data_IF_548426714805
#
_entry.id   IF_548426714805
#
_cell.length_a   1.000
_cell.length_b   1.000
_cell.length_c   1.000
_cell.angle_alpha   90.00
_cell.angle_beta   90.00
_cell.angle_gamma   90.00
#
_symmetry.space_group_name_H-M   'P 1'
#
loop_
_entity.id
_entity.type
_entity.pdbx_description
1 polymer ?
#
# COMPACT_ATOMS: atom_id res chain seq x y z
N UNK A 1 -14.40 -27.20 -18.76
CA UNK A 1 -14.12 -25.51 -18.57
C UNK A 1 -13.18 -25.56 -18.74
N UNK A 2 -11.96 -25.01 -19.57
CA UNK A 2 -10.95 -24.88 -20.25
C UNK A 2 -10.28 -23.65 -18.86
N UNK A 3 -9.95 -23.99 -18.12
CA UNK A 3 -9.14 -22.76 -17.40
C UNK A 3 -7.99 -21.40 -17.59
N UNK A 4 -8.62 -20.30 -18.09
CA UNK A 4 -8.26 -19.40 -19.30
C UNK A 4 -6.72 -19.42 -18.46
N UNK A 5 -5.62 -19.16 -19.38
CA UNK A 5 -4.26 -19.23 -18.63
C UNK A 5 -4.29 -17.82 -17.84
N UNK A 6 -3.62 -17.81 -16.61
CA UNK A 6 -3.21 -16.40 -16.01
C UNK A 6 -2.92 -15.48 -16.64
N UNK A 7 -2.16 -15.48 -17.59
CA UNK A 7 -1.80 -13.87 -18.28
C UNK A 7 -3.28 -13.70 -18.85
N UNK A 8 -3.59 -14.59 -19.34
CA UNK A 8 -5.31 -14.03 -20.72
C UNK A 8 -6.17 -13.76 -19.68
N UNK A 9 -6.32 -13.93 -18.23
CA UNK A 9 -7.12 -13.44 -17.55
C UNK A 9 -6.71 -12.22 -17.18
N UNK A 10 -5.91 -12.20 -16.72
CA UNK A 10 -5.31 -10.20 -16.26
C UNK A 10 -4.98 -9.59 -17.30
N UNK A 11 -4.74 -9.50 -18.56
CA UNK A 11 -5.03 -8.95 -19.77
C UNK A 11 -6.80 -8.20 -19.88
N UNK A 12 -7.47 -9.33 -19.77
CA UNK A 12 -8.83 -9.45 -19.94
C UNK A 12 -9.57 -8.68 -18.89
N UNK A 13 -8.97 -8.94 -18.00
CA UNK A 13 -9.75 -8.16 -16.30
C UNK A 13 -8.99 -6.76 -16.64
N UNK A 14 -7.50 -6.53 -16.56
CA UNK A 14 -7.05 -5.31 -17.01
C UNK A 14 -7.72 -4.09 -18.12
N UNK A 15 -8.17 -5.19 -19.28
CA UNK A 15 -8.91 -3.91 -19.66
C UNK A 15 -10.24 -4.12 -19.69
N UNK A 16 -10.84 -4.47 -19.58
CA UNK A 16 -11.57 -4.62 -18.80
C UNK A 16 -12.37 -3.48 -17.60
N UNK A 17 -11.49 -3.41 -17.13
CA UNK A 17 -11.58 -2.37 -15.81
C UNK A 17 -10.89 -0.72 -16.29
N UNK A 18 -10.04 -1.05 -17.38
CA UNK A 18 -9.92 0.68 -18.35
C UNK A 18 -11.29 0.21 -18.93
N UNK A 19 -11.84 0.07 -19.48
CA UNK A 19 -12.87 0.12 -20.48
C UNK A 19 -14.09 0.80 -19.42
N UNK A 20 -14.27 0.11 -18.17
CA UNK A 20 -15.42 1.02 -17.35
C UNK A 20 -14.72 2.26 -16.43
N UNK A 21 -13.41 2.38 -16.50
CA UNK A 21 -13.16 3.88 -16.09
C UNK A 21 -13.13 4.93 -17.21
N UNK A 22 -13.68 4.52 -18.18
CA UNK A 22 -13.98 4.80 -19.47
C UNK A 22 -12.40 6.10 -19.74
N UNK A 23 -11.29 6.22 -19.19
CA UNK A 23 -10.35 7.39 -19.52
C UNK A 23 -9.22 6.60 -20.64
N UNK A 24 -9.32 5.22 -21.24
CA UNK A 24 -8.56 5.04 -22.39
C UNK A 24 -6.94 4.73 -21.57
N UNK A 25 -6.31 4.85 -20.18
CA UNK A 25 -5.19 4.96 -19.66
C UNK A 25 -5.65 4.47 -17.67
N UNK A 26 -4.41 3.94 -17.41
CA UNK A 26 -4.21 4.39 -15.81
C UNK A 26 -3.81 4.34 -15.56
N UNK A 27 -3.14 5.18 -14.51
CA UNK A 27 -2.27 6.11 -14.12
C UNK A 27 -1.10 4.72 -13.15
N UNK A 28 -2.25 4.02 -12.36
CA UNK A 28 -1.33 3.13 -11.50
C UNK A 28 -1.99 1.65 -11.08
N UNK A 29 -1.59 0.30 -12.00
CA UNK A 29 -1.99 -0.74 -11.68
C UNK A 29 -1.59 -1.71 -11.07
N UNK A 30 -1.68 -1.95 -10.05
CA UNK A 30 -1.55 -3.25 -9.36
C UNK A 30 -1.42 -4.41 -8.82
N UNK A 31 -0.92 -5.52 -8.93
CA UNK A 31 -1.13 -6.46 -8.36
C UNK A 31 -1.39 -7.14 -7.27
N UNK A 32 -2.65 -7.27 -7.18
CA UNK A 32 -3.56 -7.06 -5.75
C UNK A 32 -2.71 -7.68 -4.21
N UNK A 33 -2.13 -8.68 -4.82
CA UNK A 33 -1.27 -9.92 -3.68
C UNK A 33 -0.99 -10.58 -4.51
N UNK A 34 0.64 -11.53 -4.01
CA UNK A 34 1.12 -12.61 -4.17
C UNK A 34 0.43 -13.87 -5.22
N UNK A 35 -0.64 -14.39 -4.48
CA UNK A 35 -1.18 -15.47 -5.08
C UNK A 35 -0.35 -16.54 -5.39
N UNK A 36 -0.98 -16.77 -6.29
CA UNK A 36 -0.59 -18.50 -6.64
C UNK A 36 0.60 -18.43 -6.92
N UNK A 37 1.99 -18.86 -6.41
CA UNK A 37 3.39 -19.39 -6.94
C UNK A 37 3.65 -19.39 -8.51
N UNK A 38 2.21 -20.81 -8.78
CA UNK A 38 2.78 -21.06 -10.38
C UNK A 38 2.08 -20.15 -11.52
N UNK A 39 1.33 -18.85 -11.10
CA UNK A 39 0.63 -18.23 -11.94
C UNK A 39 1.30 -16.59 -11.94
N UNK A 40 1.92 -16.10 -10.83
CA UNK A 40 2.57 -14.89 -10.25
C UNK A 40 3.18 -14.05 -11.34
N UNK A 41 4.66 -15.32 -11.92
CA UNK A 41 4.94 -14.23 -13.03
C UNK A 41 4.19 -14.03 -14.21
N UNK A 42 3.92 -15.05 -14.56
CA UNK A 42 2.81 -14.80 -16.01
C UNK A 42 1.94 -13.59 -15.64
N UNK A 43 1.41 -13.55 -14.69
CA UNK A 43 0.73 -12.03 -14.27
C UNK A 43 1.52 -10.87 -14.43
N UNK A 44 2.47 -10.79 -13.73
CA UNK A 44 3.56 -9.87 -13.55
C UNK A 44 3.47 -9.80 -15.36
N UNK A 45 3.97 -10.90 -16.00
CA UNK A 45 4.06 -9.84 -17.52
C UNK A 45 3.24 -9.71 -17.90
N UNK A 46 1.61 -9.89 -17.76
CA UNK A 46 0.76 -9.13 -18.50
C UNK A 46 0.76 -8.04 -17.80
N UNK A 47 1.17 -7.30 -16.85
CA UNK A 47 0.79 -5.65 -16.84
C UNK A 47 2.04 -5.22 -17.42
N UNK A 48 3.29 -5.72 -17.24
CA UNK A 48 4.44 -5.48 -18.30
C UNK A 48 3.85 -4.85 -19.56
N UNK A 49 3.25 -5.89 -20.39
CA UNK A 49 2.69 -5.73 -21.54
C UNK A 49 1.80 -4.52 -21.98
N UNK A 50 0.94 -4.64 -20.99
CA UNK A 50 -0.12 -3.73 -20.88
C UNK A 50 0.58 -2.13 -20.75
N UNK A 51 1.60 -2.01 -19.90
CA UNK A 51 2.25 -1.19 -19.77
C UNK A 51 3.28 -0.13 -20.90
N UNK A 52 4.11 -1.50 -21.15
CA UNK A 52 4.35 -0.88 -22.64
C UNK A 52 3.42 -0.89 -24.13
N UNK A 53 2.09 -1.26 -24.23
CA UNK A 53 0.89 -0.86 -24.83
C UNK A 53 0.52 1.10 -24.03
N UNK A 54 1.41 1.06 -23.25
CA UNK A 54 0.75 2.77 -23.10
C UNK A 54 -0.58 2.57 -22.31
N UNK A 55 -1.26 1.60 -21.70
CA UNK A 55 -2.43 1.51 -21.30
C UNK A 55 -2.47 1.63 -19.63
N UNK A 56 -1.15 1.15 -18.75
CA UNK A 56 -0.94 1.48 -17.80
C UNK A 56 0.25 2.54 -18.19
N UNK A 57 0.56 3.73 -17.12
CA UNK A 57 1.63 4.31 -16.87
C UNK A 57 2.67 4.22 -16.16
N UNK A 58 2.13 3.13 -14.93
CA UNK A 58 2.75 2.00 -14.11
C UNK A 58 2.13 1.27 -13.63
N UNK A 59 2.70 0.26 -13.27
CA UNK A 59 2.77 -0.78 -12.48
C UNK A 59 3.34 -1.38 -11.67
N UNK A 60 2.57 -1.72 -10.62
CA UNK A 60 3.46 -1.99 -9.21
C UNK A 60 3.03 -3.14 -8.39
N UNK A 61 3.25 -3.73 -7.00
CA UNK A 61 2.69 -4.82 -6.28
C UNK A 61 1.52 -4.02 -4.59
N UNK A 62 1.37 -4.91 -4.61
CA UNK A 62 0.39 -4.77 -3.28
C UNK A 62 0.56 -6.07 -2.66
N UNK A 63 0.44 -6.00 -1.49
CA UNK A 63 0.90 -7.18 -0.02
C UNK A 63 1.66 -7.88 -0.13
N UNK A 64 2.91 -7.85 -1.12
CA UNK A 64 4.19 -8.32 -0.96
C UNK A 64 5.42 -7.95 0.06
N UNK A 65 5.77 -9.05 0.10
CA UNK A 65 6.81 -9.12 1.37
C UNK A 65 8.32 -9.27 0.62
N UNK A 66 9.27 -9.12 1.36
CA UNK A 66 10.59 -9.12 0.96
C UNK A 66 10.95 -10.51 -0.10
N UNK A 67 10.75 -11.43 0.71
CA UNK A 67 11.01 -12.59 -0.60
C UNK A 67 9.82 -12.97 -1.68
N UNK A 68 9.07 -12.37 -2.02
CA UNK A 68 7.90 -12.27 -3.07
C UNK A 68 9.00 -11.21 -3.96
N UNK A 69 9.02 -10.14 -3.19
CA UNK A 69 9.60 -8.87 -4.50
C UNK A 69 11.14 -9.34 -4.63
N UNK A 70 11.99 -10.30 -3.90
CA UNK A 70 13.04 -10.84 -4.42
C UNK A 70 12.95 -11.41 -5.62
N UNK A 71 11.95 -12.69 -5.03
CA UNK A 71 11.43 -13.58 -6.65
C UNK A 71 11.38 -12.77 -7.86
N UNK A 72 10.23 -11.75 -8.01
CA UNK A 72 9.67 -10.73 -9.04
C UNK A 72 10.65 -10.17 -9.35
N UNK A 73 11.73 -9.71 -8.95
CA UNK A 73 12.63 -8.82 -9.25
C UNK A 73 13.87 -9.64 -10.16
N UNK A 74 14.02 -10.91 -9.69
CA UNK A 74 14.94 -11.51 -10.21
C UNK A 74 14.40 -12.14 -12.23
N UNK A 75 12.92 -11.42 -12.45
CA UNK A 75 12.52 -12.05 -13.81
C UNK A 75 11.84 -10.97 -14.55
N UNK A 76 11.27 -9.63 -13.52
CA UNK A 76 10.73 -8.88 -13.93
C UNK A 76 11.94 -8.04 -15.05
N UNK A 77 10.97 -6.91 -15.59
CA UNK A 77 11.67 -6.41 -16.97
C UNK A 77 11.39 -5.14 -16.23
N UNK A 78 10.58 -4.97 -15.99
CA UNK A 78 9.65 -3.60 -15.24
C UNK A 78 9.60 -3.80 -13.89
N UNK A 79 10.47 -2.96 -13.06
CA UNK A 79 10.52 -3.02 -11.36
C UNK A 79 9.16 -2.42 -11.02
N UNK A 80 8.61 -3.16 -10.25
CA UNK A 80 7.19 -2.43 -9.12
C UNK A 80 7.54 -1.04 -8.86
N UNK A 81 6.71 0.06 -9.53
CA UNK A 81 7.09 1.04 -8.69
C UNK A 81 6.38 1.55 -7.40
N UNK A 82 5.47 0.99 -6.99
CA UNK A 82 5.12 0.93 -5.53
C UNK A 82 4.73 -0.76 -5.04
N UNK A 83 4.75 -0.96 -3.83
CA UNK A 83 4.21 -1.80 -3.16
C UNK A 83 2.77 -0.59 -1.87
N UNK A 84 1.75 -1.64 -2.54
CA UNK A 84 0.78 -0.88 -1.56
C UNK A 84 0.71 -1.90 -0.22
N UNK A 85 1.03 -1.78 0.74
CA UNK A 85 0.84 -2.92 2.01
C UNK A 85 0.19 -1.74 3.05
N UNK A 86 -0.91 -2.74 4.53
CA UNK A 86 -1.03 -2.38 5.34
C UNK A 86 -0.30 -1.78 6.10
N UNK A 87 0.47 -0.56 6.30
CA UNK A 87 0.99 0.45 7.17
C UNK A 87 0.62 1.11 8.64
N UNK A 88 0.46 1.36 9.61
CA UNK A 88 0.40 2.12 10.66
C UNK A 88 0.69 1.93 12.03
N UNK A 89 0.68 2.99 12.92
CA UNK A 89 2.10 2.39 14.33
C UNK A 89 1.63 1.00 14.88
N UNK A 90 0.63 0.35 14.74
CA UNK A 90 0.57 -0.82 15.50
C UNK A 90 1.55 -2.37 14.34
N UNK A 91 1.71 -1.32 13.10
CA UNK A 91 1.78 -3.12 11.65
C UNK A 91 3.14 -2.14 11.03
N UNK A 92 4.22 -2.18 11.68
CA UNK A 92 5.34 -1.07 11.12
C UNK A 92 5.94 -1.91 9.66
N UNK A 93 6.22 -3.29 9.79
CA UNK A 93 7.07 -4.09 9.08
C UNK A 93 8.60 -3.50 8.53
N UNK A 94 9.09 -2.97 9.41
CA UNK A 94 10.36 -2.27 9.38
C UNK A 94 11.04 -2.86 8.32
N UNK A 95 11.14 -4.03 8.07
CA UNK A 95 12.14 -5.08 7.25
C UNK A 95 11.82 -4.73 5.89
N UNK A 96 10.91 -4.96 5.48
CA UNK A 96 9.76 -4.45 4.28
C UNK A 96 10.30 -3.05 3.65
N UNK A 97 9.64 -2.26 5.11
CA UNK A 97 9.70 -1.05 4.66
C UNK A 97 11.30 -0.86 4.23
N UNK A 98 12.22 -0.83 5.19
CA UNK A 98 13.90 -0.84 4.56
C UNK A 98 14.08 -1.52 3.51
N UNK A 99 13.59 -2.79 2.77
CA UNK A 99 13.70 -3.36 2.02
C UNK A 99 12.92 -2.70 0.53
N UNK A 100 11.48 -2.02 0.29
CA UNK A 100 11.33 -1.19 -0.78
C UNK A 100 12.39 0.33 -0.46
N UNK A 101 12.72 0.40 0.39
CA UNK A 101 13.20 1.60 0.91
C UNK A 101 14.71 1.64 -0.60
N UNK A 102 15.57 0.33 0.05
CA UNK A 102 16.73 0.20 -1.07
C UNK A 102 16.58 -0.16 -1.98
N UNK A 103 15.38 -0.33 -2.29
CA UNK A 103 15.39 -1.11 -3.84
C UNK A 103 14.23 -0.04 -4.72
N UNK A 104 14.57 1.34 -4.27
CA UNK A 104 13.49 2.44 -4.79
C UNK A 104 11.87 1.93 -5.30
N UNK A 105 11.39 0.96 -4.23
CA UNK A 105 9.78 0.82 -4.06
C UNK A 105 9.14 1.88 -3.47
N UNK A 106 8.16 2.61 -4.02
CA UNK A 106 7.55 3.23 -3.21
C UNK A 106 6.81 2.43 -2.02
N UNK A 107 6.47 3.07 -0.95
CA UNK A 107 5.48 2.22 -0.44
C UNK A 107 3.82 3.12 -0.29
N UNK A 108 2.99 2.43 -0.50
CA UNK A 108 1.27 3.02 -0.52
C UNK A 108 1.08 2.17 1.01
N UNK A 109 0.84 3.21 2.00
CA UNK A 109 -0.02 2.85 2.94
C UNK A 109 -1.02 2.58 3.57
N UNK A 110 -1.70 1.47 3.10
CA UNK A 110 -3.22 1.31 2.95
C UNK A 110 -3.76 1.12 4.90
N UNK A 111 -5.03 1.24 4.55
CA UNK A 111 -5.71 1.65 6.30
C UNK A 111 -4.55 2.22 7.37
N UNK A 112 -4.27 3.32 6.76
CA UNK A 112 -3.37 4.43 8.23
C UNK A 112 -4.23 4.07 9.19
N UNK A 113 -4.95 4.50 8.93
CA UNK A 113 -6.08 4.65 10.55
C UNK A 113 -6.19 3.20 11.19
N UNK A 114 -5.95 2.34 10.90
CA UNK A 114 -5.93 1.03 11.75
C UNK A 114 -7.38 0.45 11.79
N UNK A 115 -8.42 0.90 10.95
CA UNK A 115 -9.61 0.75 10.93
C UNK A 115 -10.67 1.51 11.84
N UNK A 116 -10.03 2.33 12.51
CA UNK A 116 -10.37 2.91 13.67
C UNK A 116 -10.50 2.51 14.76
N UNK A 117 -9.66 1.36 15.33
CA UNK A 117 -9.75 0.54 16.31
C UNK A 117 -8.78 0.74 17.38
N UNK A 118 -7.83 1.78 16.90
CA UNK A 118 -6.45 2.17 17.94
C UNK A 118 -7.05 3.55 18.32
N UNK A 119 -8.36 4.28 17.55
CA UNK A 119 -8.13 5.52 17.84
C UNK A 119 -8.03 6.17 19.07
N UNK A 120 -8.66 5.85 20.31
CA UNK A 120 -8.72 5.53 21.69
C UNK A 120 -7.03 5.49 22.03
N UNK A 121 -6.21 4.92 21.66
CA UNK A 121 -4.77 4.36 21.97
C UNK A 121 -4.49 5.95 23.00
N UNK A 122 -4.23 5.82 24.20
CA UNK A 122 -3.30 6.64 25.21
C UNK A 122 -2.47 7.80 24.15
N UNK A 123 -1.16 6.65 23.71
CA UNK A 123 -0.08 7.30 23.08
C UNK A 123 -0.58 8.15 22.06
N UNK A 124 -1.06 8.11 21.57
CA UNK A 124 -1.94 8.51 20.15
C UNK A 124 -2.49 9.71 20.51
N UNK A 125 -3.46 9.97 21.74
CA UNK A 125 -4.37 10.52 22.40
C UNK A 125 -3.40 11.95 22.76
N UNK A 126 -2.47 11.36 23.69
CA UNK A 126 -2.02 12.56 23.99
C UNK A 126 -0.92 13.21 22.53
N UNK A 127 -0.69 12.66 22.12
CA UNK A 127 0.25 13.06 20.90
C UNK A 127 -0.75 13.82 20.00
N UNK A 128 -1.91 13.64 19.60
CA UNK A 128 -2.94 14.56 19.18
C UNK A 128 -3.08 15.89 20.15
N UNK A 129 -3.18 15.72 21.59
CA UNK A 129 -3.49 16.68 21.56
C UNK A 129 -2.25 17.87 22.23
N UNK A 130 -0.71 17.38 21.95
CA UNK A 130 -0.07 17.89 21.89
C UNK A 130 0.05 18.67 20.61
N UNK A 131 -0.35 18.01 19.49
CA UNK A 131 -0.02 18.79 18.58
C UNK A 131 -1.50 19.75 18.06
N UNK A 132 -2.51 19.66 18.73
CA UNK A 132 -3.80 20.45 18.86
C UNK A 132 -4.45 19.62 17.80
N UNK A 133 -4.36 18.51 17.50
CA UNK A 133 -5.20 18.07 16.06
C UNK A 133 -5.70 16.74 16.44
N UNK A 134 -6.75 15.82 15.22
CA UNK A 134 -7.34 15.09 15.74
C UNK A 134 -6.64 13.71 15.98
N UNK A 135 -6.82 12.95 16.05
CA UNK A 135 -5.82 11.25 16.33
C UNK A 135 -5.51 10.68 15.02
N UNK A 136 -6.91 11.19 14.00
CA UNK A 136 -6.99 10.54 12.93
C UNK A 136 -6.01 11.92 12.18
N UNK A 137 -6.24 12.25 12.13
CA UNK A 137 -4.89 13.71 11.54
C UNK A 137 -3.32 13.34 11.46
N UNK A 138 -2.89 12.71 12.78
CA UNK A 138 -1.50 12.45 13.63
C UNK A 138 -1.42 10.90 13.01
N UNK A 139 -2.35 10.47 12.39
CA UNK A 139 -2.01 8.98 11.92
C UNK A 139 -1.66 8.93 10.33
N UNK A 140 -2.30 10.28 9.40
CA UNK A 140 -1.84 10.52 8.40
C UNK A 140 -0.66 11.39 8.27
N UNK A 141 -0.37 12.21 9.52
CA UNK A 141 1.02 12.75 9.09
C UNK A 141 1.91 12.00 9.67
N UNK A 142 2.10 10.49 10.47
CA UNK A 142 2.33 9.72 10.77
C UNK A 142 3.44 9.08 9.72
N UNK A 143 2.00 8.76 8.29
CA UNK A 143 3.01 8.03 7.28
C UNK A 143 3.44 9.18 6.91
N UNK A 144 3.07 10.42 6.34
CA UNK A 144 3.87 11.24 5.41
C UNK A 144 5.05 11.86 5.59
N UNK A 145 5.06 11.25 7.45
CA UNK A 145 6.89 11.66 7.77
C UNK A 145 7.70 10.42 8.18
N UNK A 146 7.14 9.11 7.55
CA UNK A 146 7.83 7.84 6.89
C UNK A 146 8.11 7.71 5.20
N UNK A 147 7.92 8.95 4.70
CA UNK A 147 7.76 8.23 3.45
C UNK A 147 6.54 7.69 2.86
N UNK A 148 5.31 7.61 3.50
CA UNK A 148 4.75 6.99 2.75
C UNK A 148 3.52 7.50 2.17
N UNK A 149 2.93 6.74 1.07
CA UNK A 149 1.49 7.42 0.19
C UNK A 149 0.94 6.93 0.99
N UNK A 150 -0.06 7.99 1.40
CA UNK A 150 -0.97 7.26 2.60
C UNK A 150 -2.56 7.80 2.10
N UNK A 151 -3.19 6.24 2.60
CA UNK A 151 -4.90 6.41 1.45
C UNK A 151 -5.58 5.86 2.68
N UNK A 152 -5.90 7.26 3.45
CA UNK A 152 -6.65 7.71 4.38
C UNK A 152 -8.95 7.13 3.80
N UNK A 153 -9.11 6.32 3.87
CA UNK A 153 -10.71 6.13 3.47
C UNK A 153 -11.56 6.82 4.56
N UNK A 154 -12.42 7.94 4.22
CA UNK A 154 -13.63 8.31 4.42
C UNK A 154 -14.67 8.46 3.71
N UNK A 155 -16.38 8.12 3.89
CA UNK A 155 -17.57 8.32 3.42
C UNK A 155 -18.02 9.91 3.77
N UNK A 156 -17.57 10.45 4.89
CA UNK A 156 -18.25 11.46 5.81
C UNK A 156 -17.41 12.86 4.69
N UNK A 157 -17.51 14.04 4.47
CA UNK A 157 -16.94 14.76 3.79
C UNK A 157 -15.88 15.43 4.72
N UNK A 158 -16.66 16.17 5.45
CA UNK A 158 -15.52 16.66 7.21
C UNK A 158 -14.61 15.58 7.25
N UNK A 159 -14.07 14.49 7.36
CA UNK A 159 -13.51 13.66 7.60
C UNK A 159 -12.45 14.04 6.69
N UNK A 160 -12.66 13.76 5.02
CA UNK A 160 -12.35 13.54 3.88
C UNK A 160 -11.36 15.00 4.21
N UNK A 161 -12.04 16.06 3.85
CA UNK A 161 -11.31 17.58 4.78
C UNK A 161 -10.41 17.37 5.90
N UNK A 162 -10.13 16.81 6.74
CA UNK A 162 -9.67 16.50 8.30
C UNK A 162 -8.32 15.94 7.69
N UNK A 163 -8.54 14.54 7.19
CA UNK A 163 -7.68 13.82 6.21
C UNK A 163 -6.72 14.64 5.60
N UNK A 164 -7.12 15.22 4.42
CA UNK A 164 -6.66 16.19 3.92
C UNK A 164 -5.61 16.83 4.76
N UNK A 165 -6.39 17.96 5.62
CA UNK A 165 -5.23 18.88 6.09
C UNK A 165 -4.74 18.47 6.81
N UNK A 166 -4.47 17.09 7.26
CA UNK A 166 -3.15 16.30 8.03
C UNK A 166 -1.68 16.90 7.17
N UNK A 167 -1.85 17.13 6.03
CA UNK A 167 -0.66 17.05 4.94
C UNK A 167 0.28 18.64 6.04
N UNK A 168 -0.02 18.95 6.56
CA UNK A 168 -0.09 20.52 7.40
C UNK A 168 0.62 20.00 8.63
N UNK A 169 0.29 19.03 9.24
CA UNK A 169 0.85 18.42 10.61
C UNK A 169 2.06 17.77 10.64
N UNK A 170 3.25 18.61 11.50
CA UNK A 170 4.33 18.47 11.63
C UNK A 170 4.54 17.66 13.21
N UNK A 171 4.57 16.35 12.88
CA UNK A 171 5.33 15.77 14.19
C UNK A 171 6.85 15.70 14.64
N UNK A 172 7.04 15.63 15.82
CA UNK A 172 8.56 15.72 16.28
C UNK A 172 9.18 14.48 15.67
N UNK A 173 10.73 14.08 15.88
CA UNK A 173 11.31 13.20 15.59
C UNK A 173 11.07 12.00 17.13
N UNK A 174 10.34 12.63 18.06
CA UNK A 174 10.25 12.01 19.05
C UNK A 174 8.87 11.71 19.69
N UNK A 175 7.97 12.61 19.28
CA UNK A 175 6.48 11.45 18.64
C UNK A 175 6.80 10.90 17.40
N UNK A 176 7.24 10.73 16.55
CA UNK A 176 6.90 9.54 15.53
C UNK A 176 7.93 8.36 16.31
N UNK A 177 8.80 8.40 16.94
CA UNK A 177 9.43 7.78 18.01
C UNK A 177 8.53 6.80 18.48
N UNK A 178 8.01 8.07 19.45
CA UNK A 178 6.99 7.44 20.43
C UNK A 178 5.52 6.42 19.54
N UNK A 179 5.27 6.97 18.49
CA UNK A 179 4.07 5.99 17.85
C UNK A 179 4.98 4.83 16.93
N UNK A 180 6.26 4.85 16.34
CA UNK A 180 6.70 3.62 15.91
C UNK A 180 7.21 2.88 16.61
N UNK A 181 6.94 2.82 18.14
CA UNK A 181 7.02 1.99 18.99
C UNK A 181 6.06 1.25 19.69
N UNK A 182 4.92 1.35 19.08
CA UNK A 182 3.49 0.80 18.89
C UNK A 182 3.52 -0.20 18.50
N UNK A 183 4.50 -0.73 17.10
CA UNK A 183 4.53 -1.52 16.37
C UNK A 183 4.36 -2.91 17.16
N UNK A 184 3.09 -3.94 17.42
CA UNK A 184 2.26 -4.95 17.55
C UNK A 184 2.30 -6.02 16.75
N UNK A 185 1.81 -5.50 15.59
CA UNK A 185 2.06 -6.15 14.10
C UNK A 185 0.68 -6.41 13.99
N UNK A 186 -0.14 -5.47 14.72
CA UNK A 186 -1.51 -6.16 14.61
C UNK A 186 -2.32 -5.74 12.96
N UNK A 187 -2.67 -6.58 12.27
CA UNK A 187 -2.89 -6.64 11.16
C UNK A 187 -4.73 -6.43 11.55
N UNK A 188 -5.23 -5.57 10.45
CA UNK A 188 -6.77 -5.15 10.91
C UNK A 188 -7.72 -5.93 10.41
N UNK A 189 -6.90 -6.88 9.01
CA UNK A 189 -7.81 -7.33 8.01
C UNK A 189 -7.34 -8.72 8.22
N UNK A 190 -6.41 -9.07 6.77
CA UNK A 190 -5.64 -10.13 6.07
C UNK A 190 -4.14 -9.92 5.86
N UNK A 191 -3.43 -10.94 6.32
CA UNK A 191 -1.63 -10.73 6.04
C UNK A 191 -1.52 -11.54 4.59
N UNK A 192 -1.72 -10.75 3.34
CA UNK A 192 -1.14 -11.95 2.32
C UNK A 192 0.50 -12.01 2.10
N UNK A 193 1.05 -11.14 3.02
CA UNK A 193 2.09 -11.45 3.34
C UNK A 193 2.60 -12.82 4.07
N UNK A 194 1.97 -13.15 4.93
CA UNK A 194 2.29 -14.40 5.36
C UNK A 194 1.65 -15.57 4.74
N UNK A 195 0.51 -15.10 4.39
CA UNK A 195 -0.66 -16.33 3.98
C UNK A 195 0.00 -16.91 2.41
N UNK A 196 0.68 -16.05 1.67
CA UNK A 196 0.81 -16.58 0.30
C UNK A 196 2.54 -17.60 0.02
N UNK A 197 2.60 -18.01 -0.50
CA UNK A 197 3.75 -18.67 -0.78
C UNK A 197 4.72 -18.61 -1.77
N UNK A 198 6.16 -18.08 -1.19
CA UNK A 198 6.80 -17.53 -2.31
C UNK A 198 7.21 -17.99 -3.33
#
# INVERSE_FOLDING_TARGET
MSVVPSRTRALETTKASNEKLGLGYIDLYLLHAPGDVATRDETWRALEELHEQGILKDIGVSNFGEAHLEKLLNTAKVKPAVNQVELHPWLMRPTLVKYCKEHDILLEAYSPLAKAIKLSDPTLVEIANEVGVTPAQVLVAFSLANDFITLPKSVNPDRQKANLDAVDVKLTPTQIAKLAALDEYLVTGWDPIKDHAV
#
